data_IF_432648104750
#
_entry.id   IF_432648104750
#
_cell.length_a   1.000
_cell.length_b   1.000
_cell.length_c   1.000
_cell.angle_alpha   90.00
_cell.angle_beta   90.00
_cell.angle_gamma   90.00
#
_symmetry.space_group_name_H-M   'P 1'
#
loop_
_entity.id
_entity.type
_entity.pdbx_description
1 polymer ?
#
# COMPACT_ATOMS: atom_id res chain seq x y z
N UNK A 1 -13.31 14.55 11.09
CA UNK A 1 -11.86 14.40 10.41
C UNK A 1 -11.24 16.02 10.70
N UNK A 2 -10.26 16.17 11.41
CA UNK A 2 -9.56 17.47 12.06
C UNK A 2 -8.53 17.52 10.74
N UNK A 3 -7.68 18.85 11.06
CA UNK A 3 -6.22 18.44 10.33
C UNK A 3 -5.60 17.57 11.32
N UNK A 4 -5.61 17.45 12.38
CA UNK A 4 -5.11 16.56 13.31
C UNK A 4 -4.98 15.43 12.69
N UNK A 5 -6.24 14.84 12.16
CA UNK A 5 -6.48 13.67 12.00
C UNK A 5 -6.25 12.77 10.79
N UNK A 6 -5.47 14.39 10.28
CA UNK A 6 -4.82 14.38 8.70
C UNK A 6 -3.45 13.65 9.02
N UNK A 7 -2.65 14.62 9.95
CA UNK A 7 -1.20 14.36 10.37
C UNK A 7 -1.04 12.99 11.08
N UNK A 8 -1.53 12.89 12.06
CA UNK A 8 -1.58 11.59 12.19
C UNK A 8 -1.86 10.39 11.52
N UNK A 9 -2.76 10.19 10.47
CA UNK A 9 -2.39 9.29 9.72
C UNK A 9 -1.43 9.81 8.48
N UNK A 10 -1.04 10.42 8.61
CA UNK A 10 0.72 10.92 7.39
C UNK A 10 1.64 10.09 7.98
N UNK A 11 1.78 10.72 9.44
CA UNK A 11 2.43 10.08 10.42
C UNK A 11 2.68 8.37 10.67
N UNK A 12 2.01 8.01 10.20
CA UNK A 12 1.27 6.41 10.28
C UNK A 12 2.02 5.83 8.87
N UNK A 13 1.79 6.38 7.78
CA UNK A 13 2.46 6.20 6.54
C UNK A 13 3.50 6.57 6.59
N UNK A 14 4.64 7.58 6.58
CA UNK A 14 5.66 7.65 6.84
C UNK A 14 6.36 6.77 8.01
N UNK A 15 6.19 5.95 8.85
CA UNK A 15 6.37 4.94 9.72
C UNK A 15 6.24 3.95 8.99
N UNK A 16 5.37 3.36 7.85
CA UNK A 16 5.25 2.29 6.87
C UNK A 16 4.28 1.42 7.18
N UNK A 17 3.47 1.98 7.95
CA UNK A 17 1.97 1.19 7.96
C UNK A 17 1.78 1.29 6.44
N UNK A 18 0.86 0.38 6.30
CA UNK A 18 0.19 0.63 4.61
C UNK A 18 -1.22 0.33 4.77
N UNK A 19 -2.11 1.29 4.19
CA UNK A 19 -3.18 1.08 4.59
C UNK A 19 -3.87 0.28 2.08
N UNK A 20 -3.13 -0.03 1.83
CA UNK A 20 -3.81 -0.21 0.52
C UNK A 20 -4.38 -1.53 0.29
N UNK A 21 -4.78 -2.60 1.96
CA UNK A 21 -5.31 -3.57 1.25
C UNK A 21 -6.79 -3.58 1.49
N UNK A 22 -7.81 -3.94 0.72
CA UNK A 22 -9.37 -4.35 0.73
C UNK A 22 -9.82 -4.29 2.34
N UNK A 23 -9.26 -5.38 2.85
CA UNK A 23 -9.01 -5.86 4.61
C UNK A 23 -9.41 -4.95 5.17
N UNK A 24 -7.98 -3.57 5.23
CA UNK A 24 -7.86 -2.19 6.02
C UNK A 24 -9.21 -1.68 5.81
N UNK A 25 -9.92 -1.55 4.29
CA UNK A 25 -11.01 -0.75 4.52
C UNK A 25 -12.10 -0.98 5.12
N UNK A 26 -12.05 -2.45 5.49
CA UNK A 26 -13.31 -2.97 6.19
C UNK A 26 -12.91 -3.24 7.73
N UNK A 27 -11.88 -3.21 8.06
CA UNK A 27 -11.19 -2.71 9.85
C UNK A 27 -12.30 -1.58 10.72
N UNK A 28 -13.34 -1.90 10.99
CA UNK A 28 -13.72 -0.94 11.84
C UNK A 28 -13.19 -0.62 12.96
N UNK A 29 -12.32 -1.37 14.08
CA UNK A 29 -11.54 -0.90 14.70
C UNK A 29 -10.40 0.20 14.27
N UNK A 30 -9.89 0.14 13.18
CA UNK A 30 -8.92 0.97 13.03
C UNK A 30 -9.40 2.44 12.56
N UNK A 31 -10.69 2.57 11.52
CA UNK A 31 -11.32 3.15 11.39
C UNK A 31 -11.96 4.36 12.35
N UNK A 32 -12.17 3.73 13.72
CA UNK A 32 -12.46 3.97 14.34
C UNK A 32 -11.14 4.60 15.60
N UNK A 33 -9.72 4.04 15.18
CA UNK A 33 -8.58 4.80 15.66
C UNK A 33 -7.98 5.69 15.05
N UNK A 34 -8.35 5.71 13.67
CA UNK A 34 -7.86 6.64 12.57
C UNK A 34 -9.13 7.38 11.24
N UNK A 35 -9.42 8.14 12.01
CA UNK A 35 -10.71 8.84 11.59
C UNK A 35 -10.22 9.07 10.01
N UNK A 36 -8.92 9.77 9.73
CA UNK A 36 -8.85 10.08 8.22
C UNK A 36 -8.44 8.68 7.42
N UNK A 37 -9.05 7.96 7.92
CA UNK A 37 -8.75 6.83 7.10
C UNK A 37 -9.47 6.37 5.78
N UNK A 38 -10.89 6.08 5.96
CA UNK A 38 -12.22 6.03 5.36
C UNK A 38 -11.79 7.39 4.16
N UNK A 39 -11.60 8.40 4.85
CA UNK A 39 -11.35 9.40 3.68
C UNK A 39 -10.35 9.35 2.67
N UNK A 40 -8.87 8.55 3.16
CA UNK A 40 -7.66 8.11 2.21
C UNK A 40 -7.83 6.65 1.41
N UNK A 41 -8.68 6.20 2.13
CA UNK A 41 -9.19 4.86 1.20
C UNK A 41 -10.36 5.07 0.19
N UNK A 42 -10.95 6.38 0.46
CA UNK A 42 -12.32 6.70 -0.67
C UNK A 42 -11.83 7.34 -1.68
N UNK A 43 -10.31 8.19 -1.41
CA UNK A 43 -9.93 9.03 -2.70
C UNK A 43 -8.63 8.24 -3.22
N UNK A 44 -8.02 6.99 -2.65
CA UNK A 44 -7.35 6.05 -3.35
C UNK A 44 -7.63 5.22 -4.29
N UNK A 45 -9.02 4.72 -3.95
CA UNK A 45 -9.73 4.08 -4.61
C UNK A 45 -10.51 5.04 -5.88
N UNK A 46 -10.81 6.26 -5.63
CA UNK A 46 -11.08 6.70 -6.99
C UNK A 46 -9.96 7.23 -7.62
N UNK A 47 -9.13 7.22 -7.41
CA UNK A 47 -7.85 7.65 -8.12
C UNK A 47 -7.78 6.73 -8.79
N UNK A 48 -7.47 5.27 -8.25
CA UNK A 48 -6.89 3.75 -8.63
C UNK A 48 -8.00 3.63 -9.89
N UNK A 49 -9.45 3.72 -9.65
CA UNK A 49 -10.27 3.29 -10.71
C UNK A 49 -10.11 4.52 -11.91
N UNK A 50 -9.73 5.73 -11.75
CA UNK A 50 -9.66 6.90 -12.76
C UNK A 50 -8.44 6.11 -13.88
N UNK A 51 -6.93 5.46 -13.14
CA UNK A 51 -5.70 4.97 -13.59
C UNK A 51 -6.45 4.09 -14.17
N UNK A 52 -6.95 2.77 -13.67
CA UNK A 52 -7.59 1.81 -14.19
C UNK A 52 -8.09 1.95 -15.84
N UNK A 53 -9.20 2.88 -15.77
CA UNK A 53 -10.04 3.05 -17.04
C UNK A 53 -9.16 3.29 -17.62
N UNK A 54 -8.20 4.16 -17.52
CA UNK A 54 -7.07 4.76 -18.46
C UNK A 54 -6.35 4.09 -19.02
N UNK A 55 -5.71 3.18 -17.88
CA UNK A 55 -5.07 1.44 -18.83
C UNK A 55 -5.30 1.21 -19.47
N UNK A 56 -7.18 0.70 -19.41
CA UNK A 56 -7.92 -0.41 -20.64
C UNK A 56 -7.65 0.27 -22.35
N UNK A 57 -6.63 1.56 -22.34
CA UNK A 57 -6.76 1.74 -23.62
C UNK A 57 -5.17 1.37 -24.11
N UNK A 58 -4.23 0.76 -23.66
CA UNK A 58 -2.74 0.37 -23.59
C UNK A 58 -3.07 -1.13 -23.97
N UNK A 59 -1.96 -2.07 -25.16
CA UNK A 59 -2.08 -3.11 -24.89
C UNK A 59 -0.38 -3.27 -24.49
N UNK A 60 -0.09 -3.40 -22.77
CA UNK A 60 1.09 -4.12 -22.46
C UNK A 60 1.56 -5.09 -22.94
N UNK A 61 2.02 -5.40 -24.05
CA UNK A 61 2.99 -6.59 -24.05
C UNK A 61 4.91 -5.62 -23.73
N UNK A 62 4.92 -6.39 -22.94
CA UNK A 62 6.19 -6.37 -22.79
C UNK A 62 7.15 -6.55 -21.11
N UNK A 63 7.56 -8.35 -21.49
CA UNK A 63 9.07 -8.65 -20.97
C UNK A 63 9.31 -8.20 -19.75
N UNK A 64 9.17 -9.02 -18.57
CA UNK A 64 10.08 -8.90 -16.83
C UNK A 64 11.36 -9.14 -17.49
N UNK A 65 11.98 -7.68 -17.55
CA UNK A 65 13.14 -8.50 -17.78
C UNK A 65 14.11 -8.07 -15.76
N UNK A 66 14.80 -8.83 -15.35
CA UNK A 66 15.07 -9.12 -14.02
C UNK A 66 16.00 -7.97 -13.74
N UNK A 67 15.66 -6.78 -13.36
CA UNK A 67 16.90 -6.48 -12.68
C UNK A 67 16.60 -5.77 -10.98
N UNK A 68 17.06 -6.22 -10.06
CA UNK A 68 16.77 -5.78 -8.43
C UNK A 68 17.12 -4.55 -8.06
N UNK A 69 16.24 -3.42 -7.56
CA UNK A 69 16.21 -2.26 -7.16
C UNK A 69 16.55 -3.14 -5.53
N UNK A 70 16.58 -1.93 -4.62
CA UNK A 70 17.36 -2.33 -3.33
C UNK A 70 16.16 -2.57 -1.94
N UNK A 71 16.26 -3.82 -1.56
CA UNK A 71 15.71 -3.93 -0.44
C UNK A 71 14.52 -3.58 0.10
N UNK A 72 13.35 -3.53 -0.33
CA UNK A 72 11.91 -3.63 0.37
C UNK A 72 12.16 -5.19 0.65
N UNK A 73 11.67 -5.03 1.89
CA UNK A 73 11.63 -6.36 3.26
C UNK A 73 10.63 -6.96 2.84
N UNK A 74 9.34 -6.57 1.82
CA UNK A 74 8.18 -7.92 1.46
C UNK A 74 8.39 -7.37 0.15
N UNK A 75 8.54 -8.04 -0.20
CA UNK A 75 8.27 -8.90 -1.87
C UNK A 75 7.00 -10.19 -1.83
N UNK A 76 6.11 -9.16 -2.39
CA UNK A 76 5.19 -10.65 -2.38
C UNK A 76 4.86 -11.96 -2.44
N UNK A 77 6.08 -12.33 -3.68
CA UNK A 77 6.26 -13.49 -4.06
C UNK A 77 7.09 -14.34 -3.02
N UNK A 78 7.81 -13.69 -2.33
CA UNK A 78 9.10 -14.26 -1.50
C UNK A 78 8.93 -15.47 -0.63
N UNK A 79 9.28 -16.75 -1.00
CA UNK A 79 9.24 -17.86 -0.25
C UNK A 79 9.16 -17.14 1.59
N UNK A 80 8.71 -18.02 2.57
CA UNK A 80 8.74 -17.53 3.73
C UNK A 80 10.19 -17.71 4.46
N UNK A 81 10.82 -18.86 3.89
CA UNK A 81 12.62 -18.99 3.88
C UNK A 81 13.39 -17.71 3.82
N UNK A 82 13.36 -17.18 2.51
CA UNK A 82 13.76 -16.75 2.02
C UNK A 82 13.57 -14.82 3.14
N UNK A 83 12.48 -14.46 3.29
CA UNK A 83 11.98 -13.65 3.91
C UNK A 83 13.04 -13.38 5.50
N UNK A 84 12.82 -14.65 6.17
CA UNK A 84 13.40 -15.00 7.52
C UNK A 84 14.79 -15.04 7.25
N UNK A 85 15.53 -15.71 6.28
CA UNK A 85 16.72 -14.84 5.81
C UNK A 85 17.15 -13.52 5.76
N UNK A 86 16.70 -13.28 5.03
CA UNK A 86 17.10 -11.14 5.31
C UNK A 86 16.45 -10.83 6.24
N UNK A 87 15.96 -11.19 7.02
CA UNK A 87 15.19 -10.74 8.59
C UNK A 87 17.01 -10.92 9.69
N UNK A 88 17.69 -11.83 9.53
CA UNK A 88 18.11 -11.91 10.22
C UNK A 88 19.58 -11.33 9.61
N UNK A 89 19.71 -10.62 8.91
CA UNK A 89 21.30 -9.73 8.00
C UNK A 89 20.44 -8.57 8.71
N UNK A 90 19.92 -8.11 8.64
CA UNK A 90 19.72 -6.81 9.47
C UNK A 90 19.26 -6.93 10.90
#
# INVERSE_FOLDING_TARGET
>A
VTDEDLDELKACIELGFGFDSPEVAVDQRLSDTLPALELYCAVNKQYNDIISKSARSQPAVSDCDSSPPPANIFCSGDSPQVMKTRLRRW
#
